data_IF_810527487299
#
_entry.id   IF_810527487299
#
_cell.length_a   1.000
_cell.length_b   1.000
_cell.length_c   1.000
_cell.angle_alpha   90.00
_cell.angle_beta   90.00
_cell.angle_gamma   90.00
#
_symmetry.space_group_name_H-M   'P 1'
#
loop_
_entity.id
_entity.type
_entity.pdbx_description
1 polymer ?
#
# COMPACT_ATOMS: atom_id res chain seq x y z
N UNK A 1 -18.24 -36.34 -2.08
CA UNK A 1 -16.95 -36.43 -1.30
C UNK A 1 -16.88 -34.88 -1.53
N UNK A 2 -17.79 -34.25 -1.20
CA UNK A 2 -17.58 -32.58 -1.54
C UNK A 2 -16.49 -32.25 -0.57
N UNK A 3 -15.24 -31.72 -1.32
CA UNK A 3 -13.80 -31.25 -0.67
C UNK A 3 -14.66 -29.75 -0.03
N UNK A 4 -14.92 -29.78 1.60
CA UNK A 4 -14.85 -28.79 2.62
C UNK A 4 -13.68 -28.49 2.30
N UNK A 5 -14.19 -27.01 1.57
CA UNK A 5 -12.53 -26.36 1.59
C UNK A 5 -12.32 -25.04 2.35
N UNK A 6 -11.66 -24.78 3.54
CA UNK A 6 -11.53 -24.06 4.72
C UNK A 6 -11.85 -22.59 4.08
N UNK A 7 -12.98 -21.96 4.12
CA UNK A 7 -12.67 -20.45 4.08
C UNK A 7 -12.35 -19.89 4.95
N UNK A 8 -10.94 -19.40 4.39
CA UNK A 8 -10.19 -18.95 5.63
C UNK A 8 -10.84 -17.60 5.83
N UNK A 9 -10.86 -17.18 6.62
CA UNK A 9 -11.49 -16.18 7.26
C UNK A 9 -10.08 -15.13 7.01
N UNK A 10 -9.77 -14.94 6.07
CA UNK A 10 -8.66 -13.74 5.72
C UNK A 10 -9.14 -12.14 5.94
N UNK A 11 -9.13 -11.80 7.37
CA UNK A 11 -8.71 -10.38 7.61
C UNK A 11 -8.22 -9.45 6.72
N UNK A 12 -8.75 -9.50 5.79
CA UNK A 12 -7.80 -8.76 4.33
C UNK A 12 -8.44 -7.24 4.57
N UNK A 13 -8.13 -6.14 5.69
CA UNK A 13 -8.37 -4.84 6.13
C UNK A 13 -7.03 -4.51 6.06
N UNK A 14 -6.94 -3.05 5.54
CA UNK A 14 -5.88 -2.27 5.82
C UNK A 14 -6.44 -1.00 6.82
N UNK A 15 -5.64 -0.70 7.44
CA UNK A 15 -6.07 0.54 8.43
C UNK A 15 -6.70 1.83 7.99
N UNK A 16 -8.10 1.74 8.32
CA UNK A 16 -8.35 3.25 7.94
C UNK A 16 -9.33 2.78 5.95
N UNK A 17 -8.85 2.15 5.22
CA UNK A 17 -9.94 0.94 4.26
C UNK A 17 -11.46 0.54 4.47
N UNK A 18 -12.43 0.89 4.43
CA UNK A 18 -13.44 -0.37 5.27
C UNK A 18 -14.13 -0.75 3.91
N UNK A 19 -13.52 -1.84 3.52
CA UNK A 19 -13.78 -2.15 1.43
C UNK A 19 -13.45 -3.56 2.13
N UNK A 20 -14.51 -4.78 1.74
CA UNK A 20 -14.06 -6.52 1.75
C UNK A 20 -12.63 -6.17 0.61
N UNK A 21 -11.90 -6.40 0.49
CA UNK A 21 -10.69 -6.47 -0.72
C UNK A 21 -10.69 -7.79 -1.18
N UNK A 22 -10.19 -7.91 -2.38
CA UNK A 22 -9.82 -9.13 -3.03
C UNK A 22 -7.72 -9.08 -2.36
N UNK A 23 -7.14 -10.58 -2.19
CA UNK A 23 -6.12 -10.70 -1.78
C UNK A 23 -5.28 -10.00 -2.77
N UNK A 24 -5.73 -9.72 -4.00
CA UNK A 24 -4.66 -8.62 -4.77
C UNK A 24 -4.74 -7.04 -4.79
N UNK A 25 -6.43 -6.82 -3.87
CA UNK A 25 -6.28 -5.52 -3.93
C UNK A 25 -5.49 -4.66 -2.32
N UNK A 26 -5.45 -5.86 -1.57
CA UNK A 26 -5.22 -5.92 0.01
C UNK A 26 -3.51 -6.20 -0.16
N UNK A 27 -2.67 -6.54 -1.34
CA UNK A 27 -1.44 -6.55 -1.78
C UNK A 27 -0.93 -4.95 -2.06
N UNK A 28 -1.64 -4.98 -2.89
CA UNK A 28 -1.43 -3.47 -3.29
C UNK A 28 -1.18 -2.51 -2.50
N UNK A 29 -2.33 -2.08 -1.87
CA UNK A 29 -2.65 -0.97 -0.98
C UNK A 29 -1.45 -1.43 0.25
N UNK A 30 -1.72 -2.32 1.12
CA UNK A 30 -0.90 -3.06 2.03
C UNK A 30 0.78 -2.24 2.01
N UNK A 31 1.06 -2.64 0.25
CA UNK A 31 2.39 -2.68 -0.10
C UNK A 31 2.46 -0.96 -0.53
N UNK A 32 1.66 -0.41 -1.00
CA UNK A 32 1.16 1.07 -0.85
C UNK A 32 1.97 1.57 0.28
N UNK A 33 1.04 0.92 1.46
CA UNK A 33 1.57 1.68 3.28
C UNK A 33 2.48 1.39 2.93
N UNK A 34 3.35 0.65 3.20
CA UNK A 34 4.13 0.40 3.93
C UNK A 34 5.92 0.68 3.06
N UNK A 35 5.87 1.39 1.60
CA UNK A 35 6.60 2.09 0.69
C UNK A 35 7.01 3.49 1.31
N UNK A 36 5.06 4.06 1.75
CA UNK A 36 5.77 5.58 2.15
C UNK A 36 5.83 5.73 3.61
N UNK A 37 5.56 4.81 4.07
CA UNK A 37 6.42 4.51 5.73
C UNK A 37 7.77 4.69 5.47
N UNK A 38 8.04 3.77 4.84
CA UNK A 38 9.98 3.75 4.35
C UNK A 38 10.38 5.49 3.68
N UNK A 39 9.93 5.40 2.79
CA UNK A 39 9.71 6.77 2.16
C UNK A 39 10.01 7.79 3.36
N UNK A 40 8.59 7.96 4.08
CA UNK A 40 8.43 8.90 5.53
C UNK A 40 9.84 9.06 6.66
N UNK A 41 10.14 7.60 6.93
CA UNK A 41 11.34 7.19 8.24
C UNK A 41 12.67 7.59 7.05
N UNK A 42 13.09 7.41 5.83
CA UNK A 42 14.18 7.35 5.22
C UNK A 42 14.89 8.32 4.63
N UNK A 43 13.76 9.79 4.61
CA UNK A 43 13.80 11.05 4.48
C UNK A 43 14.13 11.36 5.37
N UNK A 44 14.41 11.20 6.78
CA UNK A 44 15.23 11.86 8.04
C UNK A 44 16.04 11.07 8.32
N UNK A 45 16.75 9.99 7.41
CA UNK A 45 17.58 9.33 7.85
C UNK A 45 19.18 10.38 7.70
N UNK A 46 20.28 10.20 8.48
CA UNK A 46 21.52 11.20 8.23
C UNK A 46 22.09 10.62 7.12
N UNK A 47 21.84 9.25 6.35
CA UNK A 47 22.92 8.75 5.73
C UNK A 47 22.17 8.76 4.44
N UNK A 48 21.27 9.75 4.17
CA UNK A 48 20.42 9.94 3.09
C UNK A 48 21.50 10.11 1.86
N UNK A 49 20.70 9.31 0.76
CA UNK A 49 21.53 8.86 -0.38
C UNK A 49 20.14 9.07 -1.58
N UNK A 50 20.37 9.91 -2.11
CA UNK A 50 18.90 10.35 -3.30
C UNK A 50 18.62 9.28 -4.08
N UNK A 51 20.05 8.18 -4.39
CA UNK A 51 19.35 7.32 -5.72
C UNK A 51 17.98 6.59 -5.07
N UNK A 52 18.34 6.01 -3.75
CA UNK A 52 17.16 5.53 -3.05
C UNK A 52 16.09 5.77 -3.01
N UNK A 53 15.86 7.57 -2.76
CA UNK A 53 14.87 8.24 -2.46
C UNK A 53 13.74 8.31 -4.44
N UNK A 54 14.48 8.44 -5.17
CA UNK A 54 14.44 8.11 -6.44
C UNK A 54 13.99 6.59 -6.59
N UNK A 55 14.70 5.06 -6.06
CA UNK A 55 13.85 4.40 -6.31
C UNK A 55 12.65 4.17 -5.50
N UNK A 56 12.26 4.59 -4.22
CA UNK A 56 11.44 4.93 -3.49
C UNK A 56 9.92 5.29 -4.08
N UNK A 57 10.40 6.41 -4.87
CA UNK A 57 9.43 7.49 -5.15
C UNK A 57 8.94 6.43 -6.83
N UNK A 58 10.05 6.21 -7.26
CA UNK A 58 8.96 5.38 -8.82
C UNK A 58 8.39 3.79 -8.04
N UNK A 59 8.85 3.39 -6.83
CA UNK A 59 8.14 1.90 -6.27
C UNK A 59 6.39 2.53 -5.92
N UNK A 60 6.55 3.36 -5.04
CA UNK A 60 5.17 4.00 -4.81
C UNK A 60 4.49 4.77 -6.36
N UNK A 61 4.99 5.14 -7.07
CA UNK A 61 4.20 5.53 -8.39
C UNK A 61 3.33 4.08 -9.16
N UNK A 62 4.62 3.30 -9.15
CA UNK A 62 4.25 1.97 -9.43
C UNK A 62 3.22 1.13 -8.80
N UNK A 63 3.24 1.05 -7.82
CA UNK A 63 2.15 0.09 -6.78
C UNK A 63 1.23 1.25 -6.78
N UNK A 64 1.24 2.74 -7.33
CA UNK A 64 -0.65 3.14 -7.25
C UNK A 64 -1.40 3.06 -8.32
N UNK A 65 -0.02 2.96 -9.33
CA UNK A 65 -0.63 2.10 -10.57
C UNK A 65 -1.32 1.09 -10.61
N UNK A 66 -0.84 0.01 -10.22
CA UNK A 66 -1.28 -1.44 -9.95
C UNK A 66 -2.69 -0.78 -8.93
N UNK A 67 -2.69 -0.40 -8.00
CA UNK A 67 -4.28 0.14 -6.98
C UNK A 67 -5.05 0.73 -8.17
N UNK A 68 -4.89 1.59 -8.79
CA UNK A 68 -5.67 2.05 -9.82
C UNK A 68 -6.30 0.84 -10.78
N UNK A 69 -5.44 -0.28 -11.56
CA UNK A 69 -5.87 -0.83 -12.34
C UNK A 69 -6.15 -1.93 -12.02
N UNK A 70 -6.51 -2.24 -10.32
CA UNK A 70 -7.26 -3.35 -9.32
C UNK A 70 -8.43 -2.53 -8.68
N UNK A 71 -8.85 -1.04 -9.45
CA UNK A 71 -10.11 -0.37 -9.17
C UNK A 71 -9.86 -0.05 -7.32
N UNK A 72 -9.08 -0.04 -6.86
CA UNK A 72 -8.69 0.76 -5.40
C UNK A 72 -7.74 1.55 -5.23
N UNK A 73 -7.88 2.85 -6.22
CA UNK A 73 -6.90 3.77 -6.26
C UNK A 73 -8.00 5.03 -6.10
N UNK A 74 -8.92 5.20 -5.32
CA UNK A 74 -9.59 6.14 -4.59
C UNK A 74 -9.11 6.21 -3.26
N UNK A 75 -9.22 5.00 -2.41
CA UNK A 75 -8.41 4.76 -1.30
C UNK A 75 -7.04 4.66 -1.17
N UNK A 76 -6.47 4.64 -2.50
CA UNK A 76 -4.89 4.67 -2.08
C UNK A 76 -4.26 6.07 -2.31
N UNK A 77 -5.39 7.15 -2.91
CA UNK A 77 -5.24 8.49 -2.80
C UNK A 77 -5.43 8.96 -1.61
N UNK A 78 -6.13 8.71 -1.19
CA UNK A 78 -6.72 8.87 0.62
C UNK A 78 -5.85 8.28 1.19
N UNK A 79 -4.95 7.17 1.30
CA UNK A 79 -3.87 6.74 1.91
C UNK A 79 -3.07 7.82 1.62
N UNK A 80 -2.35 8.30 0.10
CA UNK A 80 -1.31 8.91 0.10
C UNK A 80 -1.30 10.74 0.78
N UNK A 81 -2.59 11.04 0.62
CA UNK A 81 -3.32 12.19 1.18
C UNK A 81 -2.91 11.90 2.85
N UNK A 82 -3.33 10.79 3.47
CA UNK A 82 -3.32 11.25 5.15
C UNK A 82 -1.83 11.21 5.74
N UNK A 83 -1.18 10.60 4.84
CA UNK A 83 0.16 10.60 5.22
C UNK A 83 1.26 11.59 4.85
N UNK A 84 0.43 12.47 3.91
CA UNK A 84 1.11 13.63 3.02
C UNK A 84 0.94 15.00 4.32
N UNK A 85 0.30 14.21 5.32
CA UNK A 85 -0.80 15.68 6.45
C UNK A 85 -0.41 15.33 7.84
N UNK A 86 0.25 14.07 7.68
CA UNK A 86 0.81 13.75 8.87
C UNK A 86 2.15 13.75 9.36
N UNK A 87 3.26 14.38 8.44
CA UNK A 87 4.18 15.26 8.76
C UNK A 87 4.57 16.82 8.16
#
# INVERSE_FOLDING_TARGET
>A
SEMDTPIVDNDWRVSGIDLDLTPLQFHYLSLLQRLVALKNTYQTDADYEAWMMGALNKAIYSTLRDCIEANVGDEAKELLNREQHVN
#
